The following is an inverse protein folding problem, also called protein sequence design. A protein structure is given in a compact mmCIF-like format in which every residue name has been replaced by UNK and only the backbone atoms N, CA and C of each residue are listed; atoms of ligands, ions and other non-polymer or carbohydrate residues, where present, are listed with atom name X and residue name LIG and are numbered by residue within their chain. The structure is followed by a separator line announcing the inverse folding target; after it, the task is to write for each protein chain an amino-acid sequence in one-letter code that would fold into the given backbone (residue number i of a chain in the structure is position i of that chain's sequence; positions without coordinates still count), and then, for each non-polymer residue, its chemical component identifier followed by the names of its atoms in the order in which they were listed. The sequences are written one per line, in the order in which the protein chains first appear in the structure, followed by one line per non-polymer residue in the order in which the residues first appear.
data_IF_566706179694
#
_entry.id   IF_566706179694
#
_cell.length_a   1.000
_cell.length_b   1.000
_cell.length_c   1.000
_cell.angle_alpha   90.00
_cell.angle_beta   90.00
_cell.angle_gamma   90.00
#
_symmetry.space_group_name_H-M   'P 1'
#
loop_
_entity.id
_entity.type
_entity.pdbx_description
1 polymer ?
#
# COMPACT_ATOMS: atom_id res chain seq x y z
N UNK A 1 -56.00 17.91 54.83
CA UNK A 1 -55.04 16.82 54.21
C UNK A 1 -54.40 17.41 53.08
N UNK A 2 -53.16 17.00 53.01
CA UNK A 2 -52.00 17.41 51.86
C UNK A 2 -52.83 18.19 50.16
N UNK A 3 -51.94 19.21 49.55
CA UNK A 3 -51.10 19.96 49.37
C UNK A 3 -50.83 19.71 47.62
N UNK A 4 -50.83 20.94 46.89
CA UNK A 4 -50.59 20.86 46.18
C UNK A 4 -50.33 21.12 44.48
N UNK A 5 -50.50 21.87 43.54
CA UNK A 5 -50.10 22.07 41.58
C UNK A 5 -49.05 20.96 41.31
N UNK A 6 -48.91 20.64 40.37
CA UNK A 6 -48.21 21.68 38.84
C UNK A 6 -48.30 20.76 37.74
N UNK A 7 -48.04 21.65 36.97
CA UNK A 7 -48.16 21.34 35.08
C UNK A 7 -46.75 20.28 34.63
N UNK A 8 -47.01 19.53 33.92
CA UNK A 8 -45.82 19.11 32.70
C UNK A 8 -46.12 19.07 31.47
N UNK A 9 -45.23 19.87 31.46
CA UNK A 9 -44.47 19.48 30.21
C UNK A 9 -43.21 18.82 29.89
N UNK A 10 -44.26 17.65 28.89
CA UNK A 10 -43.53 17.10 28.19
C UNK A 10 -41.85 17.70 27.31
N UNK A 11 -40.81 17.47 27.48
CA UNK A 11 -39.36 18.28 26.52
C UNK A 11 -39.11 16.49 25.52
N UNK A 12 -39.20 17.74 23.80
CA UNK A 12 -38.56 16.34 22.98
C UNK A 12 -36.73 16.31 23.39
N UNK A 13 -36.23 15.20 23.85
CA UNK A 13 -34.96 15.13 23.66
C UNK A 13 -34.40 14.63 22.45
N UNK A 14 -33.52 15.77 22.05
CA UNK A 14 -32.85 15.72 20.89
C UNK A 14 -31.25 14.38 21.07
N UNK A 15 -31.50 13.59 20.43
CA UNK A 15 -30.53 12.41 20.53
C UNK A 15 -29.26 13.36 19.76
N UNK A 16 -28.26 14.06 20.05
CA UNK A 16 -27.41 14.66 19.87
C UNK A 16 -26.24 13.39 19.19
N UNK A 17 -26.06 12.97 18.31
CA UNK A 17 -25.04 12.07 17.66
C UNK A 17 -23.59 12.54 18.20
N UNK A 18 -22.93 11.85 19.21
CA UNK A 18 -21.46 12.78 19.37
C UNK A 18 -20.50 12.30 18.19
N UNK A 19 -20.40 12.91 17.23
CA UNK A 19 -18.87 12.97 16.78
C UNK A 19 -17.66 12.05 17.70
N UNK A 20 -17.32 10.93 17.47
CA UNK A 20 -16.36 10.88 17.88
C UNK A 20 -15.04 11.67 17.39
N UNK A 21 -14.77 12.35 18.30
CA UNK A 21 -13.36 12.88 18.27
C UNK A 21 -12.59 11.57 18.26
N UNK A 22 -11.27 11.10 17.58
CA UNK A 22 -10.76 10.46 17.98
C UNK A 22 -9.07 11.18 18.55
N UNK A 23 -9.52 10.72 19.92
CA UNK A 23 -8.39 11.53 20.69
C UNK A 23 -6.95 11.08 20.18
N UNK A 24 -6.04 12.34 20.26
CA UNK A 24 -4.79 12.70 20.40
C UNK A 24 -4.03 11.60 21.13
N UNK A 25 -2.90 10.96 20.93
CA UNK A 25 -2.38 10.18 22.07
C UNK A 25 -1.84 10.66 23.13
N UNK A 26 -1.79 10.61 23.85
CA UNK A 26 -1.22 11.05 25.04
C UNK A 26 0.44 11.32 25.41
N UNK A 27 1.59 12.31 26.01
CA UNK A 27 2.15 12.44 25.75
C UNK A 27 3.30 10.97 26.21
N UNK A 28 2.98 10.81 27.49
CA UNK A 28 2.81 9.28 27.65
C UNK A 28 2.99 7.94 26.97
N UNK A 29 2.13 8.30 26.34
CA UNK A 29 1.78 6.81 24.85
C UNK A 29 3.11 7.16 23.98
N UNK A 30 2.88 8.29 23.48
CA UNK A 30 4.19 9.04 22.41
C UNK A 30 5.71 8.55 23.39
N UNK A 31 6.07 8.77 24.33
CA UNK A 31 7.08 8.33 25.17
C UNK A 31 7.23 6.84 24.86
N UNK A 32 6.13 6.11 24.35
CA UNK A 32 6.74 4.74 24.03
C UNK A 32 7.77 4.38 22.77
N UNK A 33 7.68 5.31 21.88
CA UNK A 33 8.00 5.30 20.47
C UNK A 33 9.69 5.63 20.32
N UNK A 34 10.50 4.23 20.42
CA UNK A 34 12.18 4.26 20.39
C UNK A 34 12.45 3.73 21.86
N UNK A 35 11.39 3.59 22.91
CA UNK A 35 11.24 2.73 23.93
C UNK A 35 11.19 1.26 24.03
N UNK A 36 9.91 0.97 24.30
CA UNK A 36 9.31 -0.64 23.97
C UNK A 36 8.39 -0.63 22.06
N UNK A 37 7.55 0.32 22.07
CA UNK A 37 7.89 0.60 20.58
C UNK A 37 9.53 0.87 19.89
N UNK A 38 9.30 0.25 18.28
CA UNK A 38 9.73 1.31 17.43
C UNK A 38 9.26 2.73 17.32
N UNK A 39 10.61 3.73 16.63
CA UNK A 39 10.16 4.64 16.18
C UNK A 39 8.70 4.82 15.36
N UNK A 40 8.80 4.50 14.79
CA UNK A 40 7.44 4.01 13.81
C UNK A 40 6.16 3.35 14.83
N UNK A 41 6.46 2.78 15.87
CA UNK A 41 5.04 2.50 16.70
C UNK A 41 5.08 1.04 16.19
N UNK A 42 5.42 -0.25 15.89
CA UNK A 42 5.75 -1.45 15.96
C UNK A 42 6.20 -1.71 17.04
N UNK A 43 6.21 -3.44 17.39
CA UNK A 43 6.75 -3.86 18.69
C UNK A 43 8.23 -3.74 18.70
N UNK A 44 8.82 -3.31 19.37
CA UNK A 44 10.62 -3.36 19.34
C UNK A 44 10.96 -4.76 19.72
N UNK A 45 9.85 -5.16 20.80
CA UNK A 45 10.75 -6.57 21.02
C UNK A 45 10.10 -8.13 20.09
N UNK A 46 11.29 -9.17 20.09
CA UNK A 46 10.65 -10.09 19.29
C UNK A 46 9.28 -10.93 19.65
N UNK A 47 9.09 -12.11 19.27
CA UNK A 47 8.05 -12.63 19.84
C UNK A 47 7.91 -13.87 20.61
N UNK A 48 7.75 -14.46 21.82
CA UNK A 48 7.79 -15.25 22.32
C UNK A 48 8.35 -16.64 22.09
N UNK A 49 7.99 -17.13 20.73
CA UNK A 49 8.48 -18.26 19.98
C UNK A 49 9.64 -17.86 19.59
N UNK A 50 10.31 -16.75 19.40
CA UNK A 50 11.46 -16.57 19.15
C UNK A 50 11.41 -16.33 17.03
N UNK A 51 10.06 -16.54 16.91
CA UNK A 51 10.43 -16.81 15.32
C UNK A 51 10.25 -15.51 14.57
N UNK A 52 10.12 -14.07 15.34
CA UNK A 52 10.23 -13.24 15.06
C UNK A 52 11.39 -12.47 15.88
N UNK A 53 12.53 -11.92 15.40
CA UNK A 53 13.73 -11.38 15.92
C UNK A 53 13.10 -10.10 16.58
N UNK A 54 13.46 -9.40 17.90
CA UNK A 54 13.81 -8.10 18.01
C UNK A 54 14.39 -7.32 16.74
N UNK A 55 13.55 -5.82 16.91
CA UNK A 55 14.10 -4.50 15.68
C UNK A 55 15.52 -3.71 16.43
N UNK A 56 16.32 -3.69 15.28
CA UNK A 56 17.78 -3.77 16.13
C UNK A 56 18.37 -2.57 14.99
N UNK A 57 17.31 -1.78 14.77
CA UNK A 57 17.62 -0.49 13.57
C UNK A 57 16.91 -0.76 12.13
N UNK A 58 16.81 -1.45 11.98
CA UNK A 58 16.76 -2.56 10.60
C UNK A 58 17.61 -2.36 9.51
N UNK A 59 17.15 -2.87 8.41
CA UNK A 59 18.84 -2.38 6.84
C UNK A 59 18.93 -1.09 6.76
N UNK A 60 20.48 -0.88 6.98
CA UNK A 60 20.78 0.67 6.92
C UNK A 60 21.91 0.54 5.81
N UNK A 61 22.90 -0.70 5.96
CA UNK A 61 24.02 -0.52 5.12
C UNK A 61 23.71 -1.64 3.92
N UNK A 62 24.99 -0.97 2.90
CA UNK A 62 24.60 -1.65 1.70
C UNK A 62 25.65 -2.86 1.57
N UNK A 63 24.82 -3.88 1.62
CA UNK A 63 25.61 -5.37 1.31
C UNK A 63 27.29 -5.54 0.40
N UNK A 64 28.05 -6.38 0.48
CA UNK A 64 29.06 -6.02 -0.59
C UNK A 64 28.89 -5.95 -1.77
N UNK A 65 27.58 -6.61 -2.44
CA UNK A 65 27.44 -7.39 -3.54
C UNK A 65 26.42 -6.15 -4.55
N UNK A 66 26.48 -4.85 -3.39
CA UNK A 66 25.38 -3.65 -4.14
C UNK A 66 26.39 -2.84 -4.86
N UNK A 67 26.04 -2.71 -6.45
CA UNK A 67 26.97 -2.00 -7.17
C UNK A 67 26.92 -0.49 -7.04
N UNK A 68 26.00 -0.07 -6.16
CA UNK A 68 26.16 1.26 -6.42
C UNK A 68 24.44 2.02 -6.61
N UNK A 69 24.69 3.17 -6.30
CA UNK A 69 23.46 4.21 -6.59
C UNK A 69 23.19 3.69 -8.40
N UNK A 70 21.41 3.62 -8.56
CA UNK A 70 21.35 3.26 -9.35
C UNK A 70 21.22 1.92 -10.19
N UNK A 71 22.10 1.13 -9.52
CA UNK A 71 22.35 -0.09 -9.83
C UNK A 71 20.93 -1.18 -9.27
N UNK A 72 20.54 -2.34 -9.57
CA UNK A 72 19.74 -3.08 -9.28
C UNK A 72 20.05 -3.63 -8.15
N UNK A 73 19.05 -3.71 -7.04
CA UNK A 73 18.98 -4.15 -5.32
C UNK A 73 19.59 -5.78 -5.68
N UNK A 74 21.07 -6.33 -4.77
CA UNK A 74 21.00 -7.46 -4.80
C UNK A 74 20.45 -7.99 -3.35
N UNK A 75 20.78 -9.37 -3.46
CA UNK A 75 20.21 -9.51 -2.43
C UNK A 75 21.13 -9.77 -0.85
N UNK A 76 20.33 -8.82 -0.04
CA UNK A 76 21.63 -9.06 1.17
C UNK A 76 21.80 -10.24 2.24
N UNK A 77 20.63 -11.18 1.73
CA UNK A 77 21.20 -12.57 2.96
C UNK A 77 21.10 -13.83 1.67
N UNK A 78 22.30 -13.82 1.00
CA UNK A 78 22.64 -14.94 -0.11
C UNK A 78 22.36 -16.24 0.46
N UNK A 79 22.82 -16.66 2.03
CA UNK A 79 22.89 -17.79 2.67
C UNK A 79 21.56 -17.89 2.87
N UNK A 80 20.51 -17.27 3.33
CA UNK A 80 19.22 -17.83 3.76
C UNK A 80 18.86 -19.05 2.74
N UNK A 81 18.32 -19.90 3.64
CA UNK A 81 17.79 -20.86 3.15
C UNK A 81 16.47 -20.74 3.41
N UNK A 82 15.30 -21.47 2.99
CA UNK A 82 13.46 -21.72 3.30
C UNK A 82 13.27 -22.72 4.77
N UNK A 83 12.88 -21.75 5.48
CA UNK A 83 13.03 -22.97 7.25
C UNK A 83 12.26 -24.38 6.76
N UNK A 84 10.91 -23.62 5.68
CA UNK A 84 10.05 -24.90 5.69
C UNK A 84 8.98 -24.33 4.21
N UNK A 85 8.33 -24.62 3.64
CA UNK A 85 7.62 -25.03 2.63
C UNK A 85 6.15 -25.36 3.02
N UNK A 86 5.24 -24.47 2.57
CA UNK A 86 3.84 -24.52 2.69
C UNK A 86 3.10 -24.65 1.63
N UNK A 87 2.41 -25.68 1.63
CA UNK A 87 2.03 -26.70 0.59
C UNK A 87 0.41 -26.76 0.73
N UNK A 88 -0.58 -27.26 0.11
CA UNK A 88 -1.84 -27.74 0.46
C UNK A 88 -1.71 -28.81 1.45
N UNK A 89 -0.93 -29.52 1.43
CA UNK A 89 -0.89 -30.80 2.72
C UNK A 89 -0.50 -30.52 3.88
N UNK A 90 0.23 -29.68 3.89
CA UNK A 90 0.99 -29.05 5.52
C UNK A 90 -0.46 -27.63 5.92
N UNK A 91 -1.30 -27.16 4.94
CA UNK A 91 -1.38 -25.82 4.82
C UNK A 91 -1.92 -25.92 6.31
N UNK A 92 -3.53 -26.55 7.14
CA UNK A 92 -3.89 -26.80 8.17
C UNK A 92 -2.98 -26.39 9.55
N UNK A 93 -1.69 -26.67 9.55
CA UNK A 93 -0.84 -26.42 10.85
C UNK A 93 -0.83 -25.19 11.06
N UNK A 94 -0.89 -24.23 9.48
CA UNK A 94 -0.38 -23.09 9.59
C UNK A 94 -1.43 -21.37 9.31
N UNK A 95 -2.71 -22.19 9.28
CA UNK A 95 -4.21 -21.92 9.01
C UNK A 95 -4.03 -20.29 9.38
N UNK A 96 -3.81 -20.03 10.72
CA UNK A 96 -4.08 -18.92 11.21
C UNK A 96 -2.95 -17.52 10.97
N UNK A 97 -1.76 -18.47 10.06
CA UNK A 97 -0.79 -17.35 10.11
C UNK A 97 -0.96 -16.80 8.33
N UNK A 98 -2.16 -17.70 7.93
CA UNK A 98 -2.14 -17.32 6.43
C UNK A 98 -3.80 -15.97 5.95
N UNK A 99 -3.43 -15.53 5.22
CA UNK A 99 -4.76 -14.84 4.20
C UNK A 99 -5.86 -15.75 3.86
N UNK A 100 -7.08 -15.12 3.88
CA UNK A 100 -8.16 -15.87 3.09
C UNK A 100 -7.68 -16.25 1.77
N UNK A 101 -6.86 -15.59 1.20
CA UNK A 101 -6.19 -15.08 -0.60
C UNK A 101 -4.91 -16.25 -0.30
N UNK A 102 -4.04 -16.32 0.42
CA UNK A 102 -3.28 -17.51 0.55
C UNK A 102 -3.99 -18.97 0.73
N UNK A 103 -4.39 -18.63 1.64
CA UNK A 103 -5.62 -20.40 1.38
C UNK A 103 -5.90 -20.91 0.43
N UNK A 104 -7.04 -19.97 -0.19
CA UNK A 104 -7.60 -20.15 -1.67
C UNK A 104 -6.77 -20.41 -2.70
N UNK A 105 -5.26 -20.14 -2.77
CA UNK A 105 -4.47 -20.10 -3.72
C UNK A 105 -3.84 -21.70 -3.53
N UNK A 106 -3.32 -21.84 -2.41
CA UNK A 106 -2.79 -22.99 -2.16
C UNK A 106 -3.71 -24.25 -2.08
N UNK A 107 -5.27 -23.94 -1.82
CA UNK A 107 -6.63 -24.78 -2.24
C UNK A 107 -6.85 -25.11 -3.78
N UNK A 108 -6.33 -24.20 -4.27
CA UNK A 108 -6.52 -23.87 -5.94
C UNK A 108 -5.31 -24.65 -6.77
N UNK A 109 -4.64 -24.61 -6.95
CA UNK A 109 -3.19 -24.76 -7.42
C UNK A 109 -2.04 -25.59 -6.23
N UNK A 110 -2.71 -27.00 -6.00
CA UNK A 110 -2.12 -27.71 -5.08
C UNK A 110 -0.75 -28.30 -5.68
N UNK A 111 -0.11 -28.28 -6.54
CA UNK A 111 0.22 -28.75 -7.61
C UNK A 111 1.73 -27.74 -7.94
N UNK A 112 1.06 -26.70 -7.64
CA UNK A 112 2.63 -25.78 -8.27
C UNK A 112 2.52 -24.63 -7.46
N UNK A 113 1.35 -23.72 -6.37
CA UNK A 113 1.41 -23.06 -5.66
C UNK A 113 1.84 -23.49 -4.28
N UNK A 114 3.50 -22.74 -3.56
CA UNK A 114 3.90 -23.06 -2.76
C UNK A 114 4.38 -21.90 -1.76
N UNK A 115 4.64 -21.36 -0.51
CA UNK A 115 5.08 -20.40 -0.24
C UNK A 115 5.85 -20.99 1.17
N UNK A 116 7.49 -20.58 0.26
CA UNK A 116 8.86 -20.88 0.97
C UNK A 116 8.94 -20.06 1.50
N UNK A 117 9.29 -20.01 3.00
CA UNK A 117 9.02 -19.65 4.28
C UNK A 117 10.35 -19.53 4.87
N UNK A 118 11.24 -18.28 4.99
CA UNK A 118 12.25 -17.83 5.56
C UNK A 118 12.11 -17.60 7.06
N UNK A 119 13.71 -17.39 7.27
CA UNK A 119 13.99 -16.78 8.85
C UNK A 119 13.25 -15.15 8.86
N UNK A 120 12.60 -14.58 9.78
CA UNK A 120 12.40 -13.11 9.67
C UNK A 120 13.20 -12.25 9.64
N UNK A 121 13.64 -10.98 8.72
CA UNK A 121 14.67 -10.11 8.27
C UNK A 121 13.83 -8.81 8.58
N UNK A 122 13.97 -8.65 9.88
CA UNK A 122 12.96 -7.04 9.99
C UNK A 122 13.50 -5.86 9.74
N UNK A 123 13.69 -5.95 8.27
CA UNK A 123 14.63 -4.84 7.07
C UNK A 123 14.32 -3.50 7.38
N UNK A 124 13.10 -3.27 7.44
CA UNK A 124 12.21 -1.92 7.60
C UNK A 124 13.59 -0.75 8.06
N UNK A 125 13.60 0.58 7.89
CA UNK A 125 14.24 1.44 8.30
C UNK A 125 14.06 2.90 7.94
N UNK A 126 14.29 3.90 8.14
CA UNK A 126 13.85 5.09 7.78
C UNK A 126 14.74 6.11 8.23
N UNK A 127 14.82 7.55 8.01
CA UNK A 127 16.27 8.38 8.13
C UNK A 127 15.20 9.18 9.71
N UNK A 128 16.03 9.54 10.48
CA UNK A 128 16.40 10.26 11.87
C UNK A 128 15.13 11.14 11.95
N UNK A 129 14.98 12.24 10.76
CA UNK A 129 14.52 12.82 10.58
C UNK A 129 13.12 12.41 10.87
N UNK A 130 12.78 11.27 9.46
CA UNK A 130 11.48 11.00 9.56
C UNK A 130 10.84 10.31 11.10
N UNK A 131 11.54 9.89 11.75
CA UNK A 131 11.21 8.87 13.39
C UNK A 131 11.50 10.58 14.11
N UNK A 132 12.20 11.73 13.83
CA UNK A 132 11.59 12.78 14.86
C UNK A 132 10.26 13.84 14.39
N UNK A 133 10.02 13.46 13.61
CA UNK A 133 8.93 13.53 12.91
C UNK A 133 7.67 12.89 12.95
N UNK A 134 7.61 11.67 13.10
CA UNK A 134 6.56 10.78 13.59
C UNK A 134 6.07 10.95 14.96
N UNK A 135 7.02 10.89 16.00
CA UNK A 135 7.10 11.56 16.96
C UNK A 135 5.97 12.81 17.38
N UNK A 136 6.75 13.85 16.50
CA UNK A 136 5.83 14.71 16.69
C UNK A 136 4.25 14.62 15.97
N UNK A 137 3.96 13.80 14.97
CA UNK A 137 3.09 13.49 14.40
C UNK A 137 1.74 12.92 15.46
N UNK A 138 3.03 12.27 16.44
CA UNK A 138 2.40 11.14 17.32
C UNK A 138 0.98 12.11 18.25
N UNK A 139 1.57 12.98 18.38
CA UNK A 139 1.03 13.99 19.21
C UNK A 139 0.25 15.51 18.73
N UNK A 140 0.09 14.99 17.63
CA UNK A 140 -0.65 16.74 16.60
C UNK A 140 -1.79 16.00 16.00
N UNK A 141 -1.60 14.69 14.98
CA UNK A 141 -2.25 14.31 14.09
C UNK A 141 -3.55 14.09 14.22
N UNK A 142 -4.70 14.27 13.80
CA UNK A 142 -6.18 14.00 13.99
C UNK A 142 -6.53 13.97 12.28
N UNK A 143 -7.78 12.94 12.51
CA UNK A 143 -8.45 12.74 11.18
C UNK A 143 -10.02 13.60 11.89
N UNK A 144 -10.47 14.23 10.72
CA UNK A 144 -11.48 14.96 10.66
C UNK A 144 -12.46 14.55 9.60
N UNK A 145 -13.90 14.78 9.86
CA UNK A 145 -14.93 14.27 8.42
C UNK A 145 -14.57 12.48 7.88
N UNK A 146 -14.92 11.80 9.21
CA UNK A 146 -14.64 10.54 9.14
C UNK A 146 -13.56 9.61 8.79
N UNK A 147 -12.34 10.54 8.82
CA UNK A 147 -11.52 9.92 8.00
C UNK A 147 -10.44 10.38 6.74
N UNK A 148 -11.50 11.59 6.34
CA UNK A 148 -11.39 12.10 4.40
C UNK A 148 -10.63 13.30 4.84
N UNK A 149 -10.05 13.86 5.71
CA UNK A 149 -8.92 15.21 6.05
C UNK A 149 -8.25 14.44 7.73
N UNK A 150 -6.69 14.54 6.89
CA UNK A 150 -5.52 14.68 8.17
C UNK A 150 -5.20 16.49 7.92
N UNK A 151 -5.29 16.00 9.29
CA UNK A 151 -5.01 17.50 10.27
C UNK A 151 -3.60 17.59 11.06
N UNK A 152 -2.59 18.34 11.04
CA UNK A 152 -1.41 18.12 12.27
C UNK A 152 -0.75 17.29 12.01
N UNK A 153 -0.54 16.37 10.48
CA UNK A 153 0.49 15.80 10.00
C UNK A 153 1.47 16.31 9.02
N UNK A 154 2.85 16.58 8.87
CA UNK A 154 3.57 16.77 7.99
C UNK A 154 4.91 15.37 8.15
N UNK A 155 5.43 14.99 7.50
CA UNK A 155 6.50 14.22 6.93
C UNK A 155 6.19 12.71 8.29
N UNK A 156 7.10 11.85 7.74
CA UNK A 156 6.75 11.06 8.72
C UNK A 156 5.59 10.03 8.90
N UNK A 157 5.19 9.25 9.46
CA UNK A 157 3.90 8.37 9.45
C UNK A 157 2.81 9.07 10.60
N UNK A 158 1.82 9.80 10.35
CA UNK A 158 1.00 10.49 11.35
C UNK A 158 0.54 9.86 12.60
N UNK A 159 -0.14 8.24 12.29
CA UNK A 159 -0.25 7.85 13.07
C UNK A 159 0.30 6.19 13.90
N UNK A 160 1.39 6.80 14.84
CA UNK A 160 2.48 5.67 14.98
C UNK A 160 2.05 4.68 15.90
N UNK A 161 0.97 4.85 16.92
CA UNK A 161 0.12 4.52 17.88
C UNK A 161 -1.58 4.91 17.35
N UNK A 162 -2.02 3.54 16.23
CA UNK A 162 -3.53 4.21 15.69
C UNK A 162 -4.31 3.48 16.68
N UNK A 163 -5.26 4.10 16.81
CA UNK A 163 -6.76 4.07 17.76
C UNK A 163 -7.60 3.53 16.50
N UNK A 164 -7.23 4.10 15.58
CA UNK A 164 -8.44 3.23 14.01
C UNK A 164 -8.05 2.82 12.99
N UNK A 165 -9.35 1.99 12.62
CA UNK A 165 -8.38 1.10 11.41
C UNK A 165 -7.92 2.54 10.30
N UNK A 166 -8.79 3.75 10.20
CA UNK A 166 -8.36 4.64 9.27
C UNK A 166 -6.94 5.14 9.49
N UNK A 167 -6.62 5.50 10.89
CA UNK A 167 -5.21 5.79 11.08
C UNK A 167 -4.18 4.76 9.98
N UNK A 168 -4.58 3.55 10.25
CA UNK A 168 -3.68 2.45 10.29
C UNK A 168 -3.52 2.60 8.35
N UNK A 169 -4.49 2.76 7.60
CA UNK A 169 -4.83 3.17 6.29
C UNK A 169 -4.15 4.80 5.26
N UNK A 170 -4.37 5.49 6.64
CA UNK A 170 -3.43 6.69 6.36
C UNK A 170 -1.98 7.00 6.69
N UNK A 171 -1.35 6.14 7.44
CA UNK A 171 -0.27 5.52 7.59
C UNK A 171 0.52 4.97 6.18
N UNK A 172 -0.24 4.02 5.03
CA UNK A 172 0.07 3.22 4.84
C UNK A 172 0.27 4.30 3.52
N UNK A 173 -0.91 5.40 3.35
CA UNK A 173 -0.92 6.34 2.23
C UNK A 173 -0.29 7.00 2.20
N UNK A 174 0.76 7.36 3.73
CA UNK A 174 1.51 8.38 3.69
C UNK A 174 3.16 7.95 4.18
N UNK A 175 3.30 6.46 3.91
CA UNK A 175 4.73 6.19 4.57
C UNK A 175 5.94 6.84 3.60
N UNK A 176 6.84 6.75 4.25
CA UNK A 176 8.19 7.66 3.63
C UNK A 176 8.74 6.54 2.70
N UNK A 177 8.59 7.10 1.83
CA UNK A 177 9.34 6.41 0.44
C UNK A 177 10.17 7.36 -0.47
N UNK A 178 11.06 8.30 0.19
CA UNK A 178 11.78 9.01 -0.58
C UNK A 178 11.23 10.89 -0.64
N UNK A 179 11.34 11.38 -1.46
CA UNK A 179 10.92 12.83 -1.65
C UNK A 179 10.31 12.65 -3.24
N UNK A 180 10.10 11.73 -4.30
CA UNK A 180 10.15 11.60 -5.59
C UNK A 180 10.99 10.37 -5.86
N UNK A 181 10.10 9.97 -7.66
CA UNK A 181 11.39 9.30 -8.07
C UNK A 181 10.78 8.98 -9.67
N UNK A 182 11.55 8.54 -10.76
CA UNK A 182 11.14 7.88 -12.04
C UNK A 182 11.05 6.50 -11.94
N UNK A 183 10.09 5.68 -12.50
CA UNK A 183 10.62 3.86 -12.29
C UNK A 183 9.72 3.16 -13.64
N UNK A 184 10.13 2.61 -13.64
CA UNK A 184 9.35 1.50 -14.35
C UNK A 184 8.48 0.75 -13.75
N UNK A 185 6.97 0.75 -13.98
CA UNK A 185 5.90 0.14 -13.84
C UNK A 185 5.20 -0.96 -14.27
N UNK A 186 6.23 -2.21 -15.40
CA UNK A 186 5.80 -2.73 -16.08
C UNK A 186 4.39 -3.90 -15.74
N UNK A 187 3.46 -3.87 -16.55
CA UNK A 187 2.26 -4.87 -15.92
C UNK A 187 2.38 -5.99 -16.88
N UNK A 188 1.19 -7.29 -16.98
CA UNK A 188 0.90 -8.19 -17.64
C UNK A 188 -0.30 -8.59 -16.98
N UNK A 189 -1.51 -8.44 -17.80
CA UNK A 189 -2.51 -9.17 -17.67
C UNK A 189 -2.83 -10.49 -17.76
N UNK A 190 -2.68 -11.58 -17.06
CA UNK A 190 -2.30 -12.89 -17.58
C UNK A 190 -3.79 -14.10 -17.88
N UNK A 191 -3.90 -14.41 -18.80
CA UNK A 191 -4.76 -15.00 -19.23
C UNK A 191 -5.35 -16.72 -18.51
N UNK A 192 -6.59 -17.71 -18.62
CA UNK A 192 -6.12 -18.39 -17.55
C UNK A 192 -5.03 -19.94 -18.60
N UNK A 193 -5.07 -19.19 -19.78
CA UNK A 193 -3.91 -20.02 -20.60
C UNK A 193 -2.28 -19.88 -19.80
N UNK A 194 -2.32 -19.25 -19.49
CA UNK A 194 -0.86 -18.30 -19.71
C UNK A 194 -0.03 -17.12 -20.37
N UNK A 195 -0.77 -16.78 -21.28
CA UNK A 195 -1.13 -16.11 -22.08
C UNK A 195 -1.48 -14.44 -21.60
N UNK A 196 -0.13 -13.82 -22.18
CA UNK A 196 0.01 -12.17 -21.62
C UNK A 196 0.37 -11.27 -22.85
N UNK A 197 0.26 -10.20 -22.94
CA UNK A 197 1.04 -9.32 -23.38
C UNK A 197 1.60 -8.07 -22.50
N UNK A 198 2.62 -7.86 -22.59
CA UNK A 198 3.45 -6.83 -21.76
C UNK A 198 2.89 -5.60 -21.79
N UNK A 199 2.56 -4.22 -21.34
CA UNK A 199 2.08 -3.43 -21.02
C UNK A 199 3.41 -2.59 -20.43
N UNK A 200 3.99 -1.77 -21.45
CA UNK A 200 5.70 -0.91 -20.42
C UNK A 200 4.78 0.21 -20.19
N UNK A 201 4.71 0.75 -18.73
CA UNK A 201 4.63 2.19 -18.00
C UNK A 201 5.91 2.58 -17.62
N UNK A 202 5.89 3.76 -17.43
CA UNK A 202 6.70 5.00 -17.05
C UNK A 202 6.11 5.82 -15.69
N UNK A 203 6.31 5.56 -14.54
CA UNK A 203 5.72 6.69 -13.47
C UNK A 203 6.82 7.71 -13.29
N UNK A 204 5.65 9.16 -13.09
CA UNK A 204 7.12 9.66 -12.52
C UNK A 204 5.99 10.57 -11.49
N UNK A 205 6.68 10.34 -9.98
CA UNK A 205 6.46 10.59 -8.57
C UNK A 205 7.10 11.67 -7.67
N UNK A 206 6.07 12.71 -7.05
CA UNK A 206 6.60 13.62 -6.41
C UNK A 206 5.50 13.32 -4.92
N UNK A 207 6.14 13.44 -3.59
CA UNK A 207 5.80 13.26 -2.54
C UNK A 207 5.64 14.28 -1.77
N UNK A 208 5.73 15.79 -1.98
CA UNK A 208 5.61 16.91 -0.66
C UNK A 208 5.38 16.71 0.27
N UNK A 209 3.97 15.36 0.59
CA UNK A 209 4.46 15.40 2.22
C UNK A 209 5.66 15.20 2.71
N UNK A 210 6.48 14.03 2.21
CA UNK A 210 7.78 13.90 2.89
C UNK A 210 8.77 14.70 2.31
N UNK A 211 8.72 16.00 1.89
CA UNK A 211 9.82 16.34 2.18
C UNK A 211 10.32 17.63 3.49
N UNK A 212 11.45 17.58 3.42
CA UNK A 212 12.15 17.61 4.66
C UNK A 212 11.79 19.35 5.34
N UNK A 213 11.29 20.44 3.65
CA UNK A 213 11.15 21.68 4.35
C UNK A 213 9.39 21.85 4.37
N UNK A 214 8.95 20.72 4.26
CA UNK A 214 7.32 20.91 4.43
C UNK A 214 6.46 21.21 5.38
N UNK A 215 5.77 22.30 5.74
CA UNK A 215 4.79 22.23 6.42
C UNK A 215 3.39 22.00 5.68
N UNK A 216 2.35 21.94 6.61
CA UNK A 216 0.85 21.37 6.60
C UNK A 216 0.79 22.63 5.16
N UNK A 217 1.32 24.03 5.43
CA UNK A 217 0.10 24.75 4.99
C UNK A 217 1.21 25.07 3.24
N UNK A 218 2.43 24.75 3.22
CA UNK A 218 3.59 24.88 2.04
C UNK A 218 2.81 23.97 0.94
N UNK A 219 2.09 22.75 1.28
CA UNK A 219 1.53 21.27 0.68
C UNK A 219 0.59 21.91 -0.22
N UNK A 220 0.29 22.63 0.18
CA UNK A 220 -1.26 23.48 -0.68
C UNK A 220 -2.25 22.04 -0.58
N UNK A 221 -2.60 21.63 0.16
CA UNK A 221 -3.38 20.43 0.16
C UNK A 221 -2.86 19.25 -0.61
N UNK A 222 -1.49 19.08 -1.57
CA UNK A 222 -1.36 17.95 -2.08
C UNK A 222 -0.40 17.13 -1.42
N UNK A 223 -0.81 16.13 -1.47
CA UNK A 223 0.57 15.06 -0.33
C UNK A 223 0.86 14.15 -1.72
N UNK A 224 0.60 14.04 -3.37
CA UNK A 224 1.37 13.15 -4.16
C UNK A 224 0.84 14.02 -5.23
N UNK A 225 2.13 14.15 -6.01
CA UNK A 225 2.26 14.00 -7.20
C UNK A 225 2.25 12.67 -8.44
N UNK A 226 1.41 12.17 -9.16
CA UNK A 226 1.46 11.19 -9.90
C UNK A 226 1.70 11.46 -11.56
N UNK A 227 2.53 11.12 -11.88
CA UNK A 227 2.06 10.84 -14.08
C UNK A 227 2.77 9.69 -14.21
N UNK A 228 1.98 8.89 -14.72
CA UNK A 228 1.83 7.57 -15.84
C UNK A 228 1.67 8.24 -17.14
N UNK A 229 2.66 7.22 -17.70
CA UNK A 229 2.49 7.20 -19.05
C UNK A 229 2.77 5.70 -19.78
N UNK A 230 1.62 5.26 -20.72
CA UNK A 230 1.94 3.66 -21.06
C UNK A 230 2.97 3.82 -22.42
N UNK A 231 4.03 3.50 -22.65
CA UNK A 231 5.26 3.17 -23.37
C UNK A 231 4.69 2.24 -24.28
N UNK A 232 4.35 0.69 -24.07
CA UNK A 232 3.68 -0.06 -25.05
C UNK A 232 2.79 -0.97 -24.50
N UNK A 233 1.85 -1.18 -25.18
CA UNK A 233 2.10 -1.79 -26.97
C UNK A 233 1.48 -0.48 -27.81
N UNK A 234 2.08 -0.34 -28.83
CA UNK A 234 1.38 0.54 -29.72
C UNK A 234 0.10 1.44 -29.84
N UNK A 235 -0.86 0.01 -29.60
CA UNK A 235 -2.42 0.53 -29.84
C UNK A 235 -2.29 1.01 -28.02
N UNK A 236 -1.80 1.43 -27.07
CA UNK A 236 -1.94 2.00 -25.81
C UNK A 236 -0.78 2.95 -25.47
N UNK A 237 0.30 3.13 -26.04
CA UNK A 237 1.35 3.80 -26.42
C UNK A 237 0.93 5.16 -26.44
N UNK A 238 1.59 6.45 -25.42
CA UNK A 238 1.00 7.54 -24.96
C UNK A 238 -0.17 7.67 -24.71
N UNK A 239 -1.02 6.72 -23.91
CA UNK A 239 -1.97 7.12 -22.52
C UNK A 239 -0.99 7.71 -21.25
N UNK A 240 -1.96 8.73 -21.33
CA UNK A 240 -1.40 9.32 -19.87
C UNK A 240 -2.06 9.03 -18.53
N UNK A 241 -2.01 9.71 -17.19
CA UNK A 241 -2.51 9.40 -16.04
C UNK A 241 -1.75 10.39 -15.19
N UNK A 242 -2.66 11.54 -15.49
CA UNK A 242 -2.18 12.64 -14.43
C UNK A 242 -2.87 12.78 -12.76
N UNK A 243 -2.44 12.44 -11.37
CA UNK A 243 -3.24 13.00 -10.34
C UNK A 243 -2.80 13.90 -9.72
N UNK A 244 -3.68 14.69 -8.96
CA UNK A 244 -2.72 15.39 -7.59
C UNK A 244 -3.92 14.68 -6.38
N UNK A 245 -3.27 14.02 -5.42
CA UNK A 245 -3.84 13.60 -4.46
C UNK A 245 -3.55 14.59 -3.39
N UNK A 246 -4.92 14.68 -2.57
CA UNK A 246 -5.18 15.41 -1.56
C UNK A 246 -5.39 14.92 -0.06
N UNK A 247 -4.27 15.89 0.59
CA UNK A 247 -5.15 15.34 2.05
C UNK A 247 -6.22 15.40 2.64
N UNK A 248 -6.89 16.83 2.63
CA UNK A 248 -8.71 16.97 2.81
C UNK A 248 -9.33 17.11 1.66
N UNK A 249 -9.77 15.37 1.04
CA UNK A 249 -10.47 15.69 0.21
C UNK A 249 -12.08 16.48 0.41
N UNK A 250 -12.55 16.75 1.54
CA UNK A 250 -13.65 17.03 2.11
C UNK A 250 -13.35 18.34 1.62
N UNK A 251 -12.66 18.66 1.48
CA UNK A 251 -11.94 20.69 1.07
C UNK A 251 -11.72 20.90 -0.56
N UNK A 252 -10.90 19.89 -0.74
CA UNK A 252 -10.69 19.62 -2.07
C UNK A 252 -10.20 18.14 -2.59
N UNK A 253 -10.99 17.57 -3.73
CA UNK A 253 -11.29 15.85 -4.24
C UNK A 253 -9.70 15.83 -4.56
N UNK A 254 -9.42 14.54 -4.55
CA UNK A 254 -8.41 14.26 -6.05
C UNK A 254 -8.82 15.01 -7.44
N UNK A 255 -7.65 15.41 -7.57
CA UNK A 255 -7.53 15.71 -9.18
C UNK A 255 -7.03 14.85 -9.90
N UNK A 256 -7.70 14.27 -10.90
CA UNK A 256 -7.21 13.83 -11.87
C UNK A 256 -7.41 14.01 -13.72
N UNK A 257 -6.45 13.89 -14.55
CA UNK A 257 -6.89 14.13 -15.69
C UNK A 257 -6.58 12.79 -16.50
N UNK A 258 -7.15 12.26 -17.92
CA UNK A 258 -6.59 11.66 -18.68
C UNK A 258 -6.48 12.20 -20.05
N UNK A 259 -5.19 11.95 -20.68
CA UNK A 259 -4.97 11.58 -22.11
C UNK A 259 -4.93 10.62 -22.96
N UNK A 260 -5.38 10.46 -23.69
CA UNK A 260 -5.89 9.69 -24.98
C UNK A 260 -5.27 10.13 -26.06
N UNK A 261 -4.37 9.53 -26.67
CA UNK A 261 -3.45 9.65 -28.09
C UNK A 261 -4.60 9.84 -29.62
N UNK A 262 -5.50 8.80 -30.11
CA UNK A 262 -6.60 8.81 -30.41
C UNK A 262 -7.71 10.18 -30.24
N UNK A 263 -7.53 10.66 -28.79
CA UNK A 263 -8.33 12.30 -29.29
C UNK A 263 -7.66 13.17 -28.68
N UNK A 264 -6.50 13.63 -28.93
CA UNK A 264 -4.95 14.44 -28.69
C UNK A 264 -5.68 15.11 -27.40
N UNK A 265 -5.97 15.25 -26.62
CA UNK A 265 -6.66 16.07 -25.75
C UNK A 265 -6.04 15.54 -24.73
N UNK A 266 -5.75 16.37 -23.35
CA UNK A 266 -5.85 16.15 -22.07
C UNK A 266 -7.70 16.88 -21.42
N UNK A 267 -8.27 15.79 -20.64
CA UNK A 267 -9.25 16.07 -19.86
C UNK A 267 -9.32 15.58 -18.29
N UNK A 268 -10.34 15.92 -17.57
CA UNK A 268 -10.60 15.91 -16.23
C UNK A 268 -11.06 14.70 -16.52
N UNK A 269 -10.98 14.06 -15.45
CA UNK A 269 -11.10 12.33 -15.32
C UNK A 269 -11.32 12.10 -13.90
N UNK A 270 -12.72 12.77 -13.27
CA UNK A 270 -12.92 12.57 -12.10
C UNK A 270 -13.24 10.90 -11.38
N UNK A 271 -13.14 10.05 -12.27
CA UNK A 271 -13.11 8.83 -12.16
C UNK A 271 -12.15 7.77 -11.96
N UNK A 272 -11.15 8.47 -12.28
CA UNK A 272 -9.23 8.03 -11.63
C UNK A 272 -9.93 7.55 -10.02
N UNK A 273 -10.58 7.06 -9.69
CA UNK A 273 -11.15 7.19 -8.52
C UNK A 273 -12.02 5.30 -8.39
N UNK A 274 -11.89 5.24 -6.83
CA UNK A 274 -12.76 4.05 -6.73
C UNK A 274 -12.90 2.97 -7.77
N UNK A 275 -13.86 1.72 -8.04
CA UNK A 275 -13.60 0.84 -8.37
C UNK A 275 -13.92 0.94 -10.47
N UNK A 276 -13.48 1.94 -10.45
CA UNK A 276 -13.28 2.42 -11.59
C UNK A 276 -11.70 1.44 -12.59
N UNK A 277 -12.17 0.68 -13.56
CA UNK A 277 -10.50 -0.03 -13.98
C UNK A 277 -9.76 0.75 -14.15
N UNK A 278 -8.54 0.14 -14.08
CA UNK A 278 -6.85 1.00 -13.67
C UNK A 278 -6.25 1.23 -15.50
N UNK A 279 -5.68 1.64 -15.73
CA UNK A 279 -4.63 2.02 -16.58
C UNK A 279 -4.60 0.86 -16.99
N UNK A 280 -4.79 0.55 -18.11
CA UNK A 280 -4.06 -1.32 -19.19
C UNK A 280 -4.35 -2.40 -18.22
N UNK A 281 -4.93 -2.48 -17.45
CA UNK A 281 -5.32 -3.60 -16.30
C UNK A 281 -5.72 -4.70 -16.43
N UNK A 282 -7.02 -4.61 -17.68
CA UNK A 282 -7.48 -6.10 -18.53
C UNK A 282 -8.86 -6.16 -17.53
N UNK A 283 -9.32 -5.03 -17.14
CA UNK A 283 -10.24 -5.16 -15.81
C UNK A 283 -10.02 -5.84 -14.66
N UNK A 284 -8.45 -6.13 -14.22
CA UNK A 284 -8.24 -7.09 -13.17
C UNK A 284 -8.07 -6.22 -11.74
N UNK A 285 -7.60 -4.86 -12.08
CA UNK A 285 -7.51 -4.27 -10.87
C UNK A 285 -8.33 -2.99 -11.11
N UNK A 286 -8.44 -2.21 -9.71
CA UNK A 286 -9.29 -0.69 -9.90
C UNK A 286 -8.27 0.41 -9.89
N UNK A 287 -8.51 1.61 -10.10
CA UNK A 287 -8.05 2.86 -9.82
C UNK A 287 -7.52 2.99 -8.06
N UNK A 288 -8.14 2.54 -7.26
CA UNK A 288 -7.61 2.77 -6.03
C UNK A 288 -7.07 1.14 -4.93
N UNK A 289 -7.07 0.15 -6.00
CA UNK A 289 -6.21 -0.89 -5.96
C UNK A 289 -4.65 -0.57 -6.29
N UNK A 290 -3.74 0.33 -6.85
CA UNK A 290 -2.36 0.64 -6.70
C UNK A 290 -1.95 0.59 -5.87
N UNK A 291 -0.61 0.19 -5.55
CA UNK A 291 0.19 -0.07 -3.82
C UNK A 291 -1.27 -0.32 -3.00
N UNK A 292 -1.64 -1.32 -3.30
CA UNK A 292 -2.47 -2.53 -2.44
C UNK A 292 -4.01 -1.32 -1.86
N UNK A 293 -3.32 0.08 -1.84
CA UNK A 293 -4.65 0.61 -1.42
C UNK A 293 -4.10 2.51 -1.20
N UNK A 294 -4.90 3.08 -2.04
CA UNK A 294 -4.86 4.36 -2.75
C UNK A 294 -5.80 5.46 -2.29
N UNK A 295 -7.22 4.40 -2.35
CA UNK A 295 -8.53 5.15 -2.25
C UNK A 295 -9.03 6.41 -1.07
N UNK A 296 -10.01 7.49 -1.43
CA UNK A 296 -11.01 7.65 -0.43
C UNK A 296 -11.49 6.55 0.92
N UNK A 297 -11.55 7.02 1.70
CA UNK A 297 -11.95 6.15 3.04
C UNK A 297 -13.98 5.78 3.14
N UNK A 298 -14.42 6.91 2.41
CA UNK A 298 -15.28 7.26 2.72
C UNK A 298 -16.73 6.24 2.47
N UNK A 299 -16.28 5.17 1.69
CA UNK A 299 -17.77 4.18 0.89
C UNK A 299 -17.46 3.35 1.89
N UNK A 300 -16.65 3.17 3.12
CA UNK A 300 -16.97 2.06 3.63
C UNK A 300 -16.61 2.21 5.38
N UNK A 301 -17.59 1.51 5.92
CA UNK A 301 -17.47 1.51 7.42
C UNK A 301 -15.98 0.52 8.29
N UNK A 302 -15.16 1.19 8.66
CA UNK A 302 -14.05 0.85 9.17
C UNK A 302 -13.62 -0.14 10.12
N UNK A 303 -12.90 -1.22 10.38
CA UNK A 303 -13.00 -1.33 11.58
C UNK A 303 -11.41 -2.59 11.85
N UNK A 304 -11.40 -1.84 13.08
CA UNK A 304 -9.15 -2.44 13.42
C UNK A 304 -9.93 -4.05 13.95
N UNK A 305 -8.94 -4.99 13.63
CA UNK A 305 -9.21 -5.48 14.38
C UNK A 305 -8.12 -6.50 14.87
N UNK A 306 -6.89 -5.40 15.47
CA UNK A 306 -5.75 -5.64 15.96
C UNK A 306 -4.69 -6.01 15.34
N UNK A 307 -3.77 -6.49 15.66
CA UNK A 307 -2.35 -6.89 15.05
C UNK A 307 -2.38 -8.73 15.20
N UNK A 308 -1.80 -8.93 14.11
CA UNK A 308 -1.51 -10.49 14.08
C UNK A 308 -0.27 -10.61 13.56
N UNK A 309 0.71 -12.28 13.62
CA UNK A 309 1.42 -12.78 13.48
C UNK A 309 1.21 -13.55 12.09
N UNK A 310 1.51 -13.02 10.73
CA UNK A 310 0.75 -13.40 9.56
C UNK A 310 2.17 -13.56 8.28
N UNK A 311 2.02 -14.88 7.59
CA UNK A 311 3.12 -14.98 7.11
C UNK A 311 2.99 -14.41 5.51
N UNK A 312 3.78 -13.36 5.57
CA UNK A 312 3.96 -12.08 4.41
C UNK A 312 5.00 -12.03 2.99
N UNK A 313 4.53 -11.46 1.94
CA UNK A 313 5.87 -11.45 0.91
C UNK A 313 6.85 -10.68 1.73
N UNK A 314 7.58 -10.60 1.97
CA UNK A 314 8.92 -9.47 2.40
C UNK A 314 10.09 -9.61 1.72
N UNK A 315 11.38 -8.89 2.03
CA UNK A 315 12.76 -8.91 1.56
C UNK A 315 12.80 -9.46 -0.10
N UNK A 316 12.14 -9.04 -0.79
CA UNK A 316 11.80 -9.72 -2.07
C UNK A 316 12.60 -9.45 -2.70
N UNK A 317 14.00 -9.26 -2.99
CA UNK A 317 15.73 -8.91 -3.65
C UNK A 317 15.87 -10.10 -4.62
N UNK A 318 15.21 -11.35 -4.37
CA UNK A 318 15.27 -12.44 -5.26
C UNK A 318 14.54 -11.99 -6.55
N UNK A 319 13.13 -11.84 -6.46
CA UNK A 319 11.79 -11.56 -7.06
C UNK A 319 12.21 -10.46 -8.05
N UNK A 320 12.74 -8.90 -7.38
CA UNK A 320 13.13 -7.73 -7.42
C UNK A 320 14.46 -8.06 -8.69
N UNK A 321 14.97 -9.01 -8.49
CA UNK A 321 16.74 -8.95 -9.64
C UNK A 321 16.01 -9.05 -11.14
N UNK A 322 16.87 -8.64 -11.85
CA UNK A 322 17.53 -8.69 -13.28
C UNK A 322 17.70 -9.87 -13.88
N UNK A 323 18.12 -10.64 -13.06
CA UNK A 323 18.59 -12.36 -13.63
C UNK A 323 17.21 -13.30 -14.16
N UNK A 324 16.10 -12.62 -13.70
CA UNK A 324 14.94 -13.33 -14.28
C UNK A 324 14.39 -12.12 -15.18
N UNK A 325 13.96 -13.04 -16.15
CA UNK A 325 13.20 -12.28 -17.09
C UNK A 325 11.64 -12.57 -17.10
N UNK A 326 10.65 -11.69 -17.54
CA UNK A 326 9.68 -11.77 -17.17
C UNK A 326 8.77 -12.73 -17.71
N UNK A 327 9.04 -13.78 -18.73
CA UNK A 327 8.63 -15.03 -18.88
C UNK A 327 9.20 -15.70 -17.50
N UNK A 328 10.25 -15.96 -17.06
CA UNK A 328 10.35 -16.79 -15.72
C UNK A 328 10.25 -17.03 -14.23
N UNK A 329 9.23 -15.39 -14.67
CA UNK A 329 8.17 -14.68 -13.34
C UNK A 329 6.70 -15.15 -13.36
N UNK A 330 5.93 -14.98 -14.72
CA UNK A 330 4.80 -15.44 -14.86
C UNK A 330 4.81 -16.42 -15.71
N UNK A 331 3.78 -17.03 -14.55
CA UNK A 331 3.56 -18.23 -15.03
C UNK A 331 1.85 -18.70 -15.29
N UNK A 332 1.31 -19.42 -16.00
CA UNK A 332 -0.26 -20.19 -15.95
C UNK A 332 -0.29 -20.30 -14.40
N UNK A 333 -1.76 -18.91 -14.31
CA UNK A 333 -2.15 -19.29 -12.87
C UNK A 333 -1.63 -18.69 -11.91
N UNK A 334 -0.50 -18.18 -11.88
CA UNK A 334 0.27 -17.62 -10.73
C UNK A 334 1.93 -17.10 -10.83
N UNK A 335 2.29 -16.22 -10.13
CA UNK A 335 3.70 -16.31 -10.54
C UNK A 335 4.63 -17.26 -10.00
N UNK A 336 6.23 -17.18 -10.59
CA UNK A 336 6.68 -18.50 -10.17
C UNK A 336 7.22 -18.37 -8.71
N UNK A 337 6.64 -18.84 -7.79
CA UNK A 337 6.91 -19.69 -6.28
C UNK A 337 8.06 -19.72 -5.86
N UNK A 338 9.55 -20.41 -6.50
CA UNK A 338 10.54 -19.99 -6.14
C UNK A 338 11.17 -18.74 -6.17
N UNK A 339 10.47 -17.79 -6.53
CA UNK A 339 10.80 -16.76 -6.54
C UNK A 339 10.31 -15.59 -5.12
N UNK A 340 9.64 -15.19 -5.14
CA UNK A 340 8.68 -14.83 -3.75
C UNK A 340 9.75 -15.15 -2.54
N UNK A 341 10.05 -14.47 -1.48
CA UNK A 341 9.90 -14.71 -0.06
C UNK A 341 9.63 -13.92 0.58
N UNK A 342 9.13 -15.16 1.37
CA UNK A 342 7.87 -15.07 2.64
C UNK A 342 8.61 -14.90 3.77
N UNK A 343 8.16 -14.58 4.56
CA UNK A 343 8.61 -14.06 6.22
C UNK A 343 7.71 -13.75 7.03
N UNK A 344 7.40 -14.08 8.82
CA UNK A 344 6.41 -14.35 9.85
C UNK A 344 6.90 -13.10 9.97
N UNK A 345 5.71 -11.88 10.21
CA UNK A 345 5.72 -10.36 10.52
C UNK A 345 4.92 -10.19 11.38
N UNK A 346 4.78 -9.01 11.98
CA UNK A 346 3.56 -9.35 12.74
C UNK A 346 2.78 -7.84 11.65
N UNK A 347 1.66 -8.23 11.47
CA UNK A 347 0.76 -7.13 10.86
C UNK A 347 -0.38 -6.23 11.55
N UNK A 348 -0.81 -5.48 11.03
CA UNK A 348 -2.48 -4.93 11.48
C UNK A 348 -3.56 -5.21 10.54
N UNK A 349 -4.34 -5.95 11.02
CA UNK A 349 -5.50 -6.44 10.65
C UNK A 349 -6.64 -5.48 10.50
N UNK A 350 -7.18 -4.59 9.15
CA UNK A 350 -8.36 -3.53 9.23
C UNK A 350 -9.02 -4.26 7.91
N UNK A 351 -10.65 -4.51 8.38
CA UNK A 351 -11.18 -4.45 7.64
C UNK A 351 -12.59 -3.19 7.11
N UNK A 352 -12.92 -3.57 6.15
CA UNK A 352 -13.21 -2.42 5.47
C UNK A 352 -14.98 -3.08 4.68
N UNK A 353 -15.81 -2.75 5.27
CA UNK A 353 -17.60 -2.78 4.88
C UNK A 353 -18.19 -1.87 4.18
N UNK A 354 -18.91 -2.20 2.96
CA UNK A 354 -19.26 -1.38 1.84
C UNK A 354 -20.36 -0.66 2.45
N UNK A 355 -20.73 0.78 2.92
CA UNK A 355 -21.44 1.20 3.50
C UNK A 355 -22.73 1.33 2.95
N UNK A 356 -24.22 1.11 3.34
CA UNK A 356 -25.43 1.28 3.07
C UNK A 356 -25.75 2.51 1.73
N UNK A 357 -26.09 2.54 0.94
CA UNK A 357 -26.61 3.43 -0.02
C UNK A 357 -24.66 4.03 -0.87
N UNK A 358 -23.77 3.54 -0.83
CA UNK A 358 -22.95 3.73 -1.77
C UNK A 358 -22.83 2.34 -2.43
N UNK A 359 -21.78 2.63 -3.88
CA UNK A 359 -21.54 1.71 -4.19
C UNK A 359 -19.84 1.09 -4.47
N UNK A 360 -19.71 0.29 -4.40
CA UNK A 360 -17.94 -0.67 -4.76
C UNK A 360 -18.23 -1.94 -5.77
N UNK A 361 -17.92 -2.55 -6.32
CA UNK A 361 -17.35 -3.68 -6.68
C UNK A 361 -16.79 -4.57 -5.68
N UNK A 362 -16.35 -4.65 -4.73
CA UNK A 362 -16.12 -5.40 -3.46
C UNK A 362 -17.20 -5.27 -2.03
N UNK A 363 -17.86 -6.10 -1.45
CA UNK A 363 -18.71 -5.25 -0.78
C UNK A 363 -18.13 -5.66 0.56
N UNK A 364 -16.84 -6.55 1.10
CA UNK A 364 -16.04 -6.13 1.95
C UNK A 364 -14.48 -6.62 1.49
N UNK A 365 -13.32 -5.90 2.21
CA UNK A 365 -12.00 -5.99 2.10
C UNK A 365 -11.17 -6.04 3.45
N UNK A 366 -10.36 -6.63 3.36
CA UNK A 366 -9.46 -7.07 4.55
C UNK A 366 -8.16 -6.54 4.44
N UNK A 367 -7.47 -5.68 5.21
CA UNK A 367 -5.87 -5.39 4.57
C UNK A 367 -5.58 -5.85 5.79
N UNK A 368 -3.67 -6.32 5.12
CA UNK A 368 -3.09 -6.50 5.96
C UNK A 368 -1.62 -6.10 6.01
N UNK A 369 -1.47 -4.95 6.87
CA UNK A 369 -0.75 -3.68 6.69
C UNK A 369 0.77 -4.02 8.21
N UNK A 370 2.15 -4.33 7.13
CA UNK A 370 3.14 -4.78 7.95
C UNK A 370 3.09 -3.31 8.96
N UNK A 371 4.00 -3.64 10.31
CA UNK A 371 3.79 -3.02 11.45
C UNK A 371 4.76 -2.06 11.19
N UNK A 372 6.50 -2.66 10.67
CA UNK A 372 7.43 -1.72 10.69
C UNK A 372 7.81 -1.20 9.32
N UNK A 373 6.80 -1.03 8.27
CA UNK A 373 6.61 -0.58 7.45
C UNK A 373 5.54 0.92 7.15
N UNK A 374 4.62 -0.09 7.23
CA UNK A 374 3.24 0.97 7.47
C UNK A 374 2.96 0.06 6.08
N UNK A 375 3.11 -0.45 4.96
CA UNK A 375 2.88 -1.35 3.52
C UNK A 375 1.65 -2.02 4.07
N UNK A 376 0.46 -1.96 3.06
CA UNK A 376 -0.41 -2.88 2.77
C UNK A 376 0.46 -3.93 2.20
N UNK A 377 0.48 -5.28 2.56
CA UNK A 377 1.24 -6.29 1.87
C UNK A 377 0.76 -8.09 1.63
N UNK A 378 -0.85 -8.01 2.05
CA UNK A 378 -2.01 -8.58 1.56
C UNK A 378 -3.04 -7.90 1.85
N UNK A 379 -3.98 -8.45 0.35
CA UNK A 379 -5.61 -7.63 1.04
C UNK A 379 -6.41 -8.96 0.11
N UNK A 380 -7.24 -9.06 0.98
CA UNK A 380 -8.64 -10.09 0.84
C UNK A 380 -9.50 -9.13 0.23
N UNK A 381 -10.42 -9.23 -1.11
CA UNK A 381 -11.40 -8.59 -1.51
C UNK A 381 -12.57 -9.85 -1.84
N UNK A 382 -13.97 -9.58 -1.02
CA UNK A 382 -14.63 -10.02 -1.31
C UNK A 382 -16.06 -9.27 -1.71
N UNK A 383 -16.61 -10.28 -2.70
CA UNK A 383 -18.16 -9.95 -3.71
C UNK A 383 -19.46 -9.59 -2.88
N UNK A 384 -20.32 -9.52 -3.51
CA UNK A 384 -21.58 -8.99 -2.97
C UNK A 384 -22.55 -10.10 -2.54
N UNK A 385 -21.72 -11.59 -2.52
CA UNK A 385 -22.19 -12.92 -2.01
C UNK A 385 -21.53 -12.96 -0.96
N UNK A 386 -20.03 -12.24 -0.55
CA UNK A 386 -20.04 -12.44 1.14
C UNK A 386 -18.78 -13.46 0.24
N UNK A 387 -18.00 -14.07 -1.07
CA UNK A 387 -17.31 -14.74 -1.92
C UNK A 387 -15.89 -14.19 -1.43
N UNK A 388 -14.60 -14.74 -1.27
CA UNK A 388 -13.48 -13.74 -1.51
C UNK A 388 -13.65 -14.28 -3.31
N UNK A 389 -13.03 -13.20 -4.15
CA UNK A 389 -13.33 -12.68 -4.72
C UNK A 389 -11.52 -12.87 -5.58
N UNK A 390 -10.99 -11.67 -5.26
CA UNK A 390 -9.99 -10.94 -5.83
C UNK A 390 -8.94 -10.87 -4.54
N UNK A 391 -7.77 -11.12 -5.14
CA UNK A 391 -6.63 -11.19 -3.78
C UNK A 391 -5.36 -10.50 -4.32
N UNK A 392 -4.72 -9.79 -3.33
CA UNK A 392 -3.53 -9.01 -3.80
C UNK A 392 -2.52 -9.82 -2.93
N UNK A 393 -0.86 -9.28 -3.63
CA UNK A 393 0.22 -9.50 -2.88
C UNK A 393 0.83 -8.35 -3.39
N UNK A 394 2.08 -7.69 -2.27
CA UNK A 394 2.98 -6.45 -2.61
C UNK A 394 3.78 -7.11 -1.90
N UNK A 395 5.17 -7.01 -2.98
CA UNK A 395 6.46 -7.85 -2.86
C UNK A 395 7.35 -7.11 -2.21
N UNK A 396 7.28 -6.77 -1.23
CA UNK A 396 8.10 -5.62 -0.39
C UNK A 396 9.50 -5.75 -0.30
N UNK A 397 10.68 -4.76 -0.12
CA UNK A 397 11.56 -5.03 0.03
C UNK A 397 12.31 -3.40 0.64
N UNK A 398 13.79 -3.50 1.81
CA UNK A 398 14.14 -2.50 1.89
C UNK A 398 15.11 -1.97 1.03
N UNK A 399 15.09 -0.68 0.25
CA UNK A 399 16.17 0.00 0.02
C UNK A 399 17.33 0.42 1.23
N UNK A 400 18.48 -0.43 0.99
CA UNK A 400 19.00 -0.37 1.81
C UNK A 400 20.59 0.86 2.18
N UNK A 401 20.55 1.27 1.28
CA UNK A 401 21.36 2.25 0.29
C UNK A 401 20.58 3.89 0.28
N UNK A 402 19.41 3.87 0.68
CA UNK A 402 18.27 4.76 1.10
C UNK A 402 17.37 4.51 1.96
N UNK A 403 17.19 5.12 3.35
CA UNK A 403 16.56 4.13 4.32
C UNK A 403 15.34 4.24 4.13
N UNK A 404 14.51 3.26 3.44
CA UNK A 404 12.86 3.32 3.19
C UNK A 404 12.50 2.25 2.46
N UNK A 405 10.91 1.28 2.76
CA UNK A 405 11.06 0.27 2.44
C UNK A 405 10.74 0.97 1.04
N UNK A 406 10.91 0.19 -0.14
CA UNK A 406 11.19 0.45 -1.80
C UNK A 406 9.62 0.12 -2.21
N UNK A 407 9.08 0.57 -3.47
CA UNK A 407 8.11 0.52 -3.63
C UNK A 407 7.91 -0.89 -3.53
N UNK A 408 7.04 -1.85 -3.99
CA UNK A 408 6.82 -3.24 -4.23
C UNK A 408 7.83 -3.91 -5.13
N UNK A 409 8.38 -4.69 -5.51
CA UNK A 409 9.50 -5.10 -6.75
C UNK A 409 8.56 -5.82 -7.30
N UNK A 410 7.38 -6.17 -6.89
CA UNK A 410 6.22 -6.51 -7.76
C UNK A 410 4.75 -6.70 -7.14
N UNK A 411 3.83 -6.70 -7.90
CA UNK A 411 2.59 -6.69 -7.00
C UNK A 411 1.79 -7.64 -7.83
N UNK A 412 0.33 -8.56 -6.94
CA UNK A 412 -0.18 -9.16 -8.35
C UNK A 412 -1.39 -9.26 -7.82
N UNK A 413 -2.57 -9.04 -8.53
CA UNK A 413 -4.08 -9.45 -8.23
C UNK A 413 -4.54 -10.18 -9.21
N UNK A 414 -4.85 -11.31 -7.97
CA UNK A 414 -5.29 -12.93 -8.65
C UNK A 414 -7.12 -12.44 -8.70
N UNK A 415 -8.07 -13.14 -9.66
CA UNK A 415 -9.01 -12.99 -9.80
C UNK A 415 -9.54 -14.53 -9.84
N UNK A 416 -9.97 -14.80 -8.53
CA UNK A 416 -10.06 -16.25 -7.94
C UNK A 416 -11.26 -16.74 -9.34
N UNK A 417 -12.15 -16.24 -9.39
CA UNK A 417 -13.24 -16.73 -10.46
C UNK A 417 -13.00 -17.13 -11.79
N UNK A 418 -12.22 -15.99 -12.35
CA UNK A 418 -11.94 -16.51 -13.80
C UNK A 418 -10.50 -16.87 -14.17
N UNK A 419 -9.64 -17.11 -12.76
CA UNK A 419 -8.42 -17.71 -12.83
C UNK A 419 -7.30 -16.53 -13.40
N UNK A 420 -7.57 -15.37 -13.76
CA UNK A 420 -6.83 -14.86 -14.45
C UNK A 420 -5.82 -13.76 -13.41
N UNK A 421 -4.77 -13.18 -13.42
CA UNK A 421 -4.08 -12.58 -12.95
C UNK A 421 -3.27 -11.72 -13.21
N UNK A 422 -2.91 -10.16 -12.70
CA UNK A 422 -2.30 -8.81 -13.38
C UNK A 422 -0.83 -9.09 -12.26
N UNK A 423 0.25 -9.29 -12.86
CA UNK A 423 1.28 -8.80 -12.46
C UNK A 423 2.04 -7.50 -13.24
N UNK A 424 2.07 -6.29 -11.99
CA UNK A 424 2.31 -5.13 -12.07
C UNK A 424 3.71 -5.00 -11.15
N UNK A 425 4.11 -3.19 -11.14
CA UNK A 425 5.46 -3.13 -10.02
C UNK A 425 6.40 -3.48 -10.74
N UNK A 426 6.61 -3.95 -12.17
CA UNK A 426 7.95 -5.06 -12.43
C UNK A 426 8.58 -4.58 -12.86
N UNK A 427 9.86 -4.27 -12.76
CA UNK A 427 10.70 -3.33 -13.80
C UNK A 427 12.34 -4.60 -13.82
N UNK A 428 12.52 -5.48 -13.70
CA UNK A 428 13.06 -6.55 -14.09
C UNK A 428 14.19 -6.47 -15.62
N UNK A 429 12.96 -6.11 -16.42
CA UNK A 429 13.88 -6.19 -17.95
C UNK A 429 13.91 -4.45 -18.19
N UNK A 430 14.01 -3.22 -17.32
CA UNK A 430 13.98 -2.17 -17.66
C UNK A 430 14.74 -1.15 -16.51
N UNK A 431 15.50 0.17 -16.75
CA UNK A 431 16.04 0.52 -15.67
C UNK A 431 15.32 0.69 -14.47
N UNK A 432 16.82 0.40 -13.40
CA UNK A 432 16.13 1.05 -11.87
C UNK A 432 15.63 2.20 -11.56
N UNK A 433 14.79 2.12 -11.03
CA UNK A 433 14.06 3.34 -10.44
C UNK A 433 15.15 4.31 -10.17
N UNK A 434 14.66 5.58 -10.01
CA UNK A 434 15.64 6.82 -9.78
C UNK A 434 15.03 7.65 -8.91
N UNK A 435 15.36 7.89 -8.12
CA UNK A 435 15.12 9.22 -7.34
C UNK A 435 15.29 10.25 -7.52
N UNK A 436 14.27 10.96 -7.43
CA UNK A 436 13.95 12.11 -8.72
C UNK A 436 13.12 13.60 -7.56
N UNK A 437 14.04 14.31 -7.32
CA UNK A 437 12.80 15.29 -6.45
C UNK A 437 12.24 16.14 -7.88
N UNK A 438 11.15 16.31 -8.15
CA UNK A 438 10.71 17.17 -9.16
C UNK A 438 10.10 18.75 -9.18
N UNK A 439 10.17 19.28 -9.54
CA UNK A 439 9.35 20.81 -9.32
C UNK A 439 7.99 20.24 -9.51
N UNK A 440 7.08 20.67 -9.02
CA UNK A 440 5.31 20.74 -8.66
C UNK A 440 4.98 21.01 -9.94
N UNK A 441 5.56 22.28 -10.85
CA UNK A 441 5.29 22.78 -11.96
C UNK A 441 5.22 21.33 -13.12
N UNK A 442 6.18 20.27 -12.99
CA UNK A 442 6.46 19.31 -13.60
C UNK A 442 5.29 18.62 -13.85
N UNK A 443 3.96 18.36 -12.95
CA UNK A 443 3.01 17.83 -12.84
C UNK A 443 1.69 18.73 -13.45
N UNK A 444 1.95 20.00 -13.73
CA UNK A 444 0.66 20.87 -14.34
C UNK A 444 -0.03 20.50 -15.73
N UNK A 445 -1.08 20.46 -15.65
CA UNK A 445 -1.82 19.55 -17.14
C UNK A 445 -1.12 19.90 -18.23
N UNK A 446 -1.35 22.04 -18.33
CA UNK A 446 -0.32 22.14 -19.06
C UNK A 446 0.99 21.78 -20.04
N UNK A 447 1.65 21.71 -19.12
CA UNK A 447 2.83 21.60 -18.87
C UNK A 447 3.57 19.94 -19.46
N UNK A 448 2.59 19.18 -18.90
CA UNK A 448 2.29 17.32 -19.39
C UNK A 448 2.25 17.49 -21.23
N UNK A 449 0.58 18.08 -21.04
CA UNK A 449 0.28 18.11 -22.60
C UNK A 449 1.79 19.14 -23.40
N UNK A 450 2.36 19.72 -23.66
CA UNK A 450 3.84 20.41 -23.65
C UNK A 450 5.01 19.06 -24.33
N UNK A 451 4.64 18.22 -23.30
CA UNK A 451 5.67 16.98 -23.75
C UNK A 451 5.05 15.62 -24.36
N UNK A 452 3.93 15.43 -24.06
CA UNK A 452 3.31 14.42 -25.08
C UNK A 452 3.29 14.68 -26.92
N UNK A 453 3.87 16.14 -27.41
CA UNK A 453 3.89 15.93 -28.82
C UNK A 453 5.49 17.04 -28.89
N UNK A 454 6.44 16.24 -28.38
CA UNK A 454 7.66 16.22 -28.48
C UNK A 454 7.88 15.14 -28.69
#
# INVERSE_FOLDING_TARGET
MRVFRAALAAGCVILASASVVSAKVSPEEAARLGRDLTPVGAERAGNADGTIPPWEGGLTQSPPCYRGEGSRYCDPFPDDRPLYTITKDNVAKYRDKLSAGQLAMLERYPSTYRLEVYQTRRTAAFPDFVYEATRRNALNATLEFEGESLKGAILGFPFPIPKSAQEVIWNHKLRYRGVGGARWNNQAAVTPSGAYTLVEITEDVKFPYASRTATPESIGNIIIYFLQIVRNPPRLAGQITLVHETMDQVREPRRAWQYSPGQRRIRRAPNVAYDNPSTASDGLRTNDQLDGYNGATDRYTWKLLGKKEMIIPYNSYKLHSDQYKYKDIILKGHINQALPRYELHRVWVVEGTLRPGTSHMFKRRVFYVDEDSWGIVLVDLYDNRDQLWRWQEMHTFQAYDKPFVAPPAMETAYDLQSGRYIAYSMNNESPETIERDFDESYFDPSNVMKRTFK
#
